data_IF_731001169162
#
_entry.id   IF_731001169162
#
_cell.length_a   1.000
_cell.length_b   1.000
_cell.length_c   1.000
_cell.angle_alpha   90.00
_cell.angle_beta   90.00
_cell.angle_gamma   90.00
#
_symmetry.space_group_name_H-M   'P 1'
#
loop_
_entity.id
_entity.type
_entity.pdbx_description
1 polymer ?
#
# COMPACT_ATOMS: atom_id res chain seq x y z
N UNK A 1 8.10 -9.90 -10.38
CA UNK A 1 8.63 -8.85 -9.19
C UNK A 1 10.19 -8.48 -10.10
N UNK A 2 10.02 -6.68 -9.87
CA UNK A 2 10.88 -6.10 -10.17
C UNK A 2 11.79 -6.36 -9.20
N UNK A 3 13.38 -6.28 -9.97
CA UNK A 3 14.64 -6.53 -9.27
C UNK A 3 15.22 -5.39 -7.78
N UNK A 4 14.04 -4.55 -7.71
CA UNK A 4 14.50 -3.74 -6.72
C UNK A 4 13.99 -4.32 -5.54
N UNK A 5 14.13 -4.22 -4.17
CA UNK A 5 14.15 -4.66 -3.06
C UNK A 5 12.81 -3.84 -2.37
N UNK A 6 11.88 -3.71 -1.62
CA UNK A 6 10.80 -3.54 -0.97
C UNK A 6 11.47 -2.36 -0.25
N UNK A 7 11.16 -1.54 -0.09
CA UNK A 7 10.94 -0.11 0.77
C UNK A 7 9.96 -0.11 1.53
N UNK A 8 10.91 -0.08 2.92
CA UNK A 8 10.05 -0.36 4.40
C UNK A 8 10.12 1.46 5.22
N UNK A 9 8.39 2.14 5.19
CA UNK A 9 8.54 3.22 5.66
C UNK A 9 7.80 3.64 6.80
N UNK A 10 8.94 3.43 8.08
CA UNK A 10 7.90 3.85 9.25
C UNK A 10 7.65 5.35 9.81
N UNK A 11 6.03 5.55 10.21
CA UNK A 11 5.69 6.73 10.53
C UNK A 11 5.67 7.04 11.46
N UNK A 12 6.24 8.66 11.83
CA UNK A 12 6.96 8.90 13.04
C UNK A 12 5.15 9.19 14.03
N UNK A 13 5.11 10.44 15.31
CA UNK A 13 4.19 11.00 15.43
C UNK A 13 3.77 12.35 14.50
N UNK A 14 4.32 12.83 13.69
CA UNK A 14 4.38 14.27 13.41
C UNK A 14 3.67 14.25 12.02
N UNK A 15 3.21 12.81 11.22
CA UNK A 15 2.43 12.60 10.42
C UNK A 15 1.46 11.61 10.54
N UNK A 16 -0.16 11.73 9.67
CA UNK A 16 -0.57 10.46 9.72
C UNK A 16 -0.12 9.61 9.02
N UNK A 17 -0.49 7.94 8.62
CA UNK A 17 0.08 7.41 8.44
C UNK A 17 -0.36 7.16 6.39
N UNK A 18 -1.67 7.89 6.46
CA UNK A 18 -2.26 7.79 5.02
C UNK A 18 -1.65 9.54 4.60
N UNK A 19 -1.47 10.39 5.28
CA UNK A 19 -0.77 11.65 4.67
C UNK A 19 0.98 11.23 4.25
N UNK A 20 1.69 10.01 4.99
CA UNK A 20 3.25 9.61 4.57
C UNK A 20 2.54 8.40 3.39
N UNK A 21 2.15 7.92 3.10
CA UNK A 21 1.33 6.68 2.19
C UNK A 21 0.67 8.23 0.82
N UNK A 22 0.60 8.91 1.03
CA UNK A 22 0.12 9.60 0.14
C UNK A 22 1.36 10.19 -0.78
N UNK A 23 2.67 10.07 0.06
CA UNK A 23 3.86 11.20 -0.19
C UNK A 23 4.53 9.91 -1.42
N UNK A 24 4.69 8.75 -0.72
CA UNK A 24 5.24 7.98 -0.86
C UNK A 24 4.21 7.22 -2.38
N UNK A 25 3.27 7.59 -2.52
CA UNK A 25 2.51 7.38 -3.25
C UNK A 25 2.81 8.24 -4.82
N UNK A 26 2.79 9.68 -4.66
CA UNK A 26 3.48 10.51 -5.56
C UNK A 26 5.14 10.20 -5.55
N UNK A 27 5.98 9.88 -5.00
CA UNK A 27 7.06 9.57 -5.36
C UNK A 27 7.54 8.15 -6.52
N UNK A 28 6.59 7.34 -5.84
CA UNK A 28 6.25 6.24 -6.89
C UNK A 28 5.91 6.32 -8.34
N UNK A 29 4.81 6.67 -8.27
CA UNK A 29 4.42 6.93 -9.67
C UNK A 29 5.34 7.71 -10.09
N UNK A 30 6.35 8.92 -10.13
CA UNK A 30 7.18 9.28 -10.60
C UNK A 30 8.34 8.80 -10.89
N UNK A 31 8.20 7.01 -10.35
CA UNK A 31 9.54 6.08 -10.25
C UNK A 31 9.55 4.98 -11.35
N UNK A 32 8.12 4.98 -11.26
CA UNK A 32 7.37 3.63 -12.09
C UNK A 32 7.19 4.28 -13.68
N UNK A 33 6.39 5.51 -13.28
CA UNK A 33 5.80 5.59 -15.20
C UNK A 33 4.67 5.44 -15.46
N UNK A 34 4.01 4.08 -14.91
CA UNK A 34 3.42 3.16 -14.93
C UNK A 34 1.82 2.78 -13.82
N UNK A 35 1.11 2.33 -13.41
CA UNK A 35 -0.16 2.26 -12.44
C UNK A 35 0.43 1.56 -11.15
N UNK A 36 0.28 2.44 -10.22
CA UNK A 36 0.38 2.54 -8.74
C UNK A 36 -1.07 2.45 -8.36
N UNK A 37 -1.30 0.73 -7.44
CA UNK A 37 -1.88 0.90 -6.32
C UNK A 37 -1.65 1.26 -4.63
N UNK A 38 -2.37 1.86 -4.38
CA UNK A 38 -2.78 2.23 -2.78
C UNK A 38 -3.64 0.63 -1.92
N UNK A 39 -2.54 0.07 -1.85
CA UNK A 39 -3.28 -0.76 -1.07
C UNK A 39 -3.74 -0.69 0.33
N UNK A 40 -4.90 -0.99 1.03
CA UNK A 40 -5.09 -0.58 2.89
C UNK A 40 -6.02 -1.67 2.82
N UNK A 41 -6.20 -2.12 4.82
CA UNK A 41 -7.59 -2.41 4.79
C UNK A 41 -8.72 -2.10 4.25
N UNK A 42 -9.73 -3.01 4.16
CA UNK A 42 -11.29 -2.11 3.72
C UNK A 42 -11.45 -1.14 4.50
N UNK A 43 -11.53 -1.02 5.70
CA UNK A 43 -11.97 0.38 6.57
C UNK A 43 -11.50 1.52 5.92
N UNK A 44 -10.20 0.97 5.69
CA UNK A 44 -9.30 2.40 5.41
C UNK A 44 -9.17 3.13 3.70
N UNK A 45 -9.84 2.50 3.31
CA UNK A 45 -9.71 3.20 2.03
C UNK A 45 -10.68 4.44 1.84
N UNK A 46 -11.39 4.89 2.51
CA UNK A 46 -12.38 6.27 2.58
C UNK A 46 -10.96 7.38 3.28
N UNK A 47 -10.24 6.99 4.18
CA UNK A 47 -9.28 8.21 4.43
C UNK A 47 -8.20 8.39 3.90
N UNK A 48 -7.68 6.71 3.13
CA UNK A 48 -6.68 7.00 2.19
C UNK A 48 -7.23 7.94 1.12
N UNK A 49 -8.25 7.67 0.59
CA UNK A 49 -8.56 8.65 -0.52
C UNK A 49 -8.67 10.23 -0.23
N UNK A 50 -9.20 10.56 1.19
CA UNK A 50 -9.20 11.53 1.57
C UNK A 50 -7.79 12.11 1.51
N UNK A 51 -6.85 11.82 2.47
CA UNK A 51 -5.50 11.92 1.66
C UNK A 51 -4.62 12.05 0.71
N UNK A 52 -5.39 11.26 -0.59
CA UNK A 52 -4.70 11.69 -1.70
C UNK A 52 -5.12 12.82 -2.14
N UNK A 53 -6.60 13.36 -1.73
CA UNK A 53 -7.43 14.07 -1.96
C UNK A 53 -6.70 15.83 -2.02
N UNK A 54 -6.19 15.68 -0.42
CA UNK A 54 -5.70 16.52 0.14
C UNK A 54 -4.38 16.97 -0.08
N UNK A 55 -3.54 15.87 -0.76
CA UNK A 55 -2.52 15.99 -1.36
C UNK A 55 -2.27 16.30 -2.90
N UNK A 56 -3.32 16.75 -3.38
CA UNK A 56 -3.80 16.71 -4.77
C UNK A 56 -3.82 15.84 -5.70
N UNK A 57 -3.46 14.34 -5.29
CA UNK A 57 -3.21 13.78 -6.47
C UNK A 57 -4.98 12.87 -6.94
N UNK A 58 -4.81 13.06 -7.85
CA UNK A 58 -6.11 12.36 -8.67
C UNK A 58 -5.51 10.81 -8.76
N UNK A 59 -7.23 10.10 -8.10
CA UNK A 59 -6.81 8.73 -8.19
C UNK A 59 -8.51 8.09 -8.90
N UNK A 60 -8.63 6.58 -8.81
CA UNK A 60 -9.66 5.90 -8.64
C UNK A 60 -9.80 5.11 -7.68
N UNK A 61 -10.57 4.19 -7.65
CA UNK A 61 -11.01 2.92 -6.47
C UNK A 61 -11.44 1.96 -7.69
N UNK A 62 -10.71 0.67 -7.05
CA UNK A 62 -10.71 -0.65 -7.49
C UNK A 62 -11.89 -1.18 -7.95
N UNK A 63 -12.66 -1.05 -8.81
CA UNK A 63 -13.96 -1.56 -9.38
C UNK A 63 -13.71 -2.93 -9.84
N UNK A 64 -14.96 -3.93 -10.17
CA UNK A 64 -14.73 -5.19 -10.73
C UNK A 64 -14.39 -5.03 -12.38
N UNK A 65 -14.18 -3.87 -12.70
CA UNK A 65 -13.80 -3.77 -14.17
C UNK A 65 -12.36 -3.21 -14.26
N UNK A 66 -11.44 -3.27 -13.06
CA UNK A 66 -10.58 -3.15 -13.16
C UNK A 66 -9.90 -1.59 -12.37
N UNK A 67 -8.29 -1.04 -13.15
CA UNK A 67 -8.13 0.30 -12.93
C UNK A 67 -7.88 0.78 -13.87
N UNK A 68 -9.09 2.47 -13.26
CA UNK A 68 -9.54 3.34 -14.55
C UNK A 68 -8.38 4.56 -14.71
N UNK A 69 -7.39 4.53 -13.27
CA UNK A 69 -6.42 5.73 -12.91
C UNK A 69 -5.05 5.15 -12.63
N UNK A 70 -4.27 6.58 -13.05
CA UNK A 70 -3.02 5.74 -12.71
C UNK A 70 -2.58 5.74 -11.44
N UNK A 71 -3.26 5.99 -10.31
CA UNK A 71 -3.07 5.49 -9.05
C UNK A 71 -4.53 5.58 -8.52
N UNK A 72 -4.59 4.45 -7.86
CA UNK A 72 -5.88 3.81 -7.18
C UNK A 72 -5.99 3.34 -6.30
N UNK A 73 -6.74 3.64 -5.21
CA UNK A 73 -7.19 2.72 -4.30
C UNK A 73 -7.81 1.85 -4.11
N UNK A 74 -7.04 0.62 -3.35
CA UNK A 74 -7.65 -0.71 -3.04
C UNK A 74 -7.45 -1.16 -1.90
N UNK A 75 -8.49 -2.22 -1.57
CA UNK A 75 -9.22 -2.46 -0.25
C UNK A 75 -8.86 -3.82 -0.73
N UNK A 76 -7.58 -4.27 0.01
CA UNK A 76 -7.24 -5.70 0.26
C UNK A 76 -7.86 -7.09 -0.22
N UNK A 77 -9.50 -6.61 0.22
CA UNK A 77 -10.42 -7.63 -0.14
C UNK A 77 -10.63 -8.13 -1.51
N UNK A 78 -10.17 -6.91 -2.56
CA UNK A 78 -9.92 -6.75 -4.04
C UNK A 78 -9.05 -6.73 -4.52
N UNK A 79 -7.91 -6.95 -3.79
CA UNK A 79 -6.00 -6.76 -4.59
C UNK A 79 -6.12 -8.03 -5.39
N UNK A 80 -6.66 -9.02 -5.12
CA UNK A 80 -6.45 -10.32 -5.82
C UNK A 80 -6.80 -10.16 -7.15
N UNK A 81 -5.72 -10.70 -8.38
CA UNK A 81 -5.84 -10.71 -9.75
C UNK A 81 -5.44 -9.13 -10.36
N UNK A 82 -5.11 -8.29 -9.34
CA UNK A 82 -4.58 -6.80 -9.54
C UNK A 82 -2.83 -7.30 -10.14
N UNK A 83 -2.32 -6.92 -11.41
CA UNK A 83 -1.25 -6.20 -11.62
C UNK A 83 -0.90 -5.37 -11.12
N UNK A 84 0.41 -4.49 -10.20
CA UNK A 84 0.28 -3.05 -10.94
C UNK A 84 1.99 -2.72 -10.84
N UNK A 85 2.53 -1.93 -11.51
CA UNK A 85 4.03 -1.39 -11.92
C UNK A 85 3.95 -1.46 -10.51
N UNK A 86 3.54 -0.21 -9.84
CA UNK A 86 3.90 0.19 -8.41
C UNK A 86 2.78 -0.44 -7.16
N UNK A 87 3.18 -0.46 -5.95
CA UNK A 87 2.12 -0.99 -4.73
C UNK A 87 2.64 -0.37 -3.72
N UNK A 88 1.84 0.65 -3.46
CA UNK A 88 1.68 1.06 -1.61
C UNK A 88 1.63 0.29 -0.49
N UNK A 89 1.52 -0.30 0.16
CA UNK A 89 0.89 -1.62 1.23
C UNK A 89 0.96 -0.38 2.39
N UNK A 90 -0.10 -0.14 2.85
CA UNK A 90 -0.37 0.76 3.90
C UNK A 90 -1.27 0.19 4.78
N UNK A 91 0.09 0.43 6.24
CA UNK A 91 -0.69 -0.11 7.76
C UNK A 91 -0.74 -1.91 7.73
N UNK A 92 -0.30 -2.42 7.21
CA UNK A 92 -0.27 -3.93 7.41
C UNK A 92 -0.80 -4.61 8.56
N UNK A 93 -0.29 -4.12 9.85
CA UNK A 93 -1.32 -4.29 11.14
C UNK A 93 -2.49 -4.28 10.93
N UNK A 94 -3.45 -3.77 10.15
CA UNK A 94 -4.38 -3.43 10.06
C UNK A 94 -5.34 -4.25 8.85
N UNK A 95 -4.68 -4.55 8.12
CA UNK A 95 -4.96 -5.66 6.84
C UNK A 95 -4.83 -6.88 7.52
N UNK A 96 -4.20 -7.37 8.49
CA UNK A 96 -4.44 -8.58 8.85
C UNK A 96 -5.08 -8.84 9.89
N UNK A 97 -5.41 -7.46 10.86
CA UNK A 97 -7.02 -7.78 11.95
C UNK A 97 -8.09 -7.91 10.97
N UNK A 98 -8.56 -7.05 9.84
CA UNK A 98 -9.46 -6.82 9.70
C UNK A 98 -9.46 -7.92 8.42
N UNK A 99 -8.96 -9.06 8.40
CA UNK A 99 -9.13 -9.79 7.50
C UNK A 99 -9.11 -11.34 7.97
N UNK A 100 -10.24 -11.91 7.64
CA UNK A 100 -10.71 -13.68 8.25
C UNK A 100 -9.51 -14.05 8.11
N UNK A 101 -9.06 -14.55 6.89
CA UNK A 101 -7.55 -14.98 6.40
C UNK A 101 -6.35 -13.56 5.97
N UNK A 102 -6.17 -12.63 7.19
CA UNK A 102 -5.16 -11.71 7.15
C UNK A 102 -3.99 -11.68 7.00
N UNK A 103 -3.12 -13.01 7.69
CA UNK A 103 -1.70 -13.12 6.57
C UNK A 103 -1.70 -13.52 5.42
N UNK A 104 -2.64 -14.09 4.61
CA UNK A 104 -2.86 -14.20 3.47
C UNK A 104 -3.51 -13.36 2.67
N UNK A 105 -4.28 -11.95 2.78
CA UNK A 105 -4.69 -11.06 2.66
C UNK A 105 -3.34 -10.24 2.43
N UNK A 106 -2.50 -9.96 3.54
CA UNK A 106 -0.66 -9.15 3.21
C UNK A 106 -0.27 -10.09 2.05
N UNK A 107 -0.27 -11.11 2.24
CA UNK A 107 1.03 -12.35 1.47
C UNK A 107 0.41 -11.30 -0.36
N UNK A 108 -1.41 -11.51 -0.40
CA UNK A 108 -1.95 -10.94 -1.84
C UNK A 108 -1.01 -9.45 -2.19
N UNK A 109 -1.43 -8.64 -1.23
CA UNK A 109 -0.85 -7.68 -1.34
C UNK A 109 0.41 -7.03 -1.85
N UNK A 110 1.28 -8.09 -0.79
CA UNK A 110 3.06 -7.50 -1.02
C UNK A 110 3.28 -8.43 -2.33
N UNK A 111 2.50 -9.40 -2.88
CA UNK A 111 3.03 -9.71 -4.17
C UNK A 111 2.00 -8.98 -5.64
N UNK A 112 1.57 -8.01 -5.49
CA UNK A 112 0.60 -7.78 -6.52
C UNK A 112 1.72 -6.78 -7.58
N UNK A 113 2.90 -6.31 -7.29
CA UNK A 113 3.65 -5.40 -7.45
C UNK A 113 4.44 -5.93 -8.87
N UNK A 114 4.45 -5.24 -10.07
CA UNK A 114 5.70 -5.76 -11.02
C UNK A 114 6.80 -4.94 -10.81
N UNK A 115 7.09 -3.73 -10.32
CA UNK A 115 8.22 -3.44 -10.48
C UNK A 115 8.49 -2.73 -9.31
N UNK A 116 8.00 -1.86 -8.41
CA UNK A 116 8.19 -1.32 -7.12
C UNK A 116 7.19 -1.93 -6.23
N UNK A 117 7.69 -2.01 -5.05
CA UNK A 117 6.81 -2.37 -3.73
C UNK A 117 7.20 -1.45 -2.66
N UNK A 118 6.64 -0.74 -1.86
CA UNK A 118 6.92 0.07 -0.63
C UNK A 118 5.60 -0.33 -0.18
N UNK A 119 6.26 -0.20 1.70
CA UNK A 119 5.32 -0.74 2.83
C UNK A 119 5.32 0.82 3.78
N UNK A 120 4.36 1.12 4.02
CA UNK A 120 4.11 2.71 4.95
C UNK A 120 3.10 2.14 6.08
N UNK A 121 3.99 1.65 7.38
CA UNK A 121 3.67 1.99 8.74
C UNK A 121 3.79 2.29 10.02
N UNK A 122 2.81 2.68 10.78
CA UNK A 122 2.88 3.38 11.74
C UNK A 122 2.64 2.32 13.24
N UNK A 123 1.81 1.50 12.99
CA UNK A 123 2.01 0.56 13.96
C UNK A 123 2.97 -0.72 13.56
N UNK A 124 3.22 -1.86 14.91
CA UNK A 124 4.27 -2.18 14.41
C UNK A 124 4.04 -3.27 13.38
N UNK A 125 4.99 -3.77 12.65
CA UNK A 125 4.17 -4.66 11.72
C UNK A 125 4.50 -6.34 12.16
N UNK A 126 3.21 -7.08 11.08
CA UNK A 126 3.11 -8.33 11.95
C UNK A 126 4.47 -9.18 11.79
N UNK A 127 4.04 -10.41 12.89
CA UNK A 127 5.49 -10.59 12.64
C UNK A 127 6.20 -11.38 11.62
N UNK A 128 5.84 -11.54 10.32
CA UNK A 128 6.51 -12.18 9.35
C UNK A 128 7.02 -11.02 8.82
N UNK A 129 6.65 -9.88 8.55
CA UNK A 129 7.57 -8.53 8.26
C UNK A 129 8.69 -8.28 9.31
N UNK A 130 8.23 -8.27 10.37
CA UNK A 130 8.66 -7.74 11.38
C UNK A 130 10.66 -7.72 10.85
N UNK A 131 11.32 -7.13 10.75
CA UNK A 131 12.61 -7.13 10.76
C UNK A 131 13.11 -7.41 11.89
N UNK A 132 13.85 -8.77 11.76
CA UNK A 132 14.55 -9.18 13.31
C UNK A 132 15.93 -7.75 13.33
N UNK A 133 15.78 -7.24 14.22
CA UNK A 133 16.65 -6.30 14.43
C UNK A 133 18.15 -7.09 14.61
N UNK A 134 18.97 -7.22 13.79
CA UNK A 134 20.37 -7.40 13.73
C UNK A 134 20.88 -6.85 14.67
N UNK A 135 20.96 -6.81 15.80
CA UNK A 135 22.03 -6.07 17.19
C UNK A 135 23.62 -6.35 16.42
N UNK A 136 24.42 -5.41 15.86
CA UNK A 136 25.71 -5.58 15.34
C UNK A 136 26.45 -3.78 15.59
#
# INVERSE_FOLDING_TARGET
PGDAPPEIVAVDGRTTVYEQAARETAELVATVGGNVAVVVSDASATEMAAALDAAGIAHGHASRNGIDEAVTVVPVSVAKGLELDGVVVVEPADIVRDQVSGLRALYVALTRSTQRLTVVHRKPLPSPLATRSSAA
#
